data_IF_500497764723
#
_entry.id   IF_500497764723
#
_cell.length_a   1.000
_cell.length_b   1.000
_cell.length_c   1.000
_cell.angle_alpha   90.00
_cell.angle_beta   90.00
_cell.angle_gamma   90.00
#
_symmetry.space_group_name_H-M   'P 1'
#
loop_
_entity.id
_entity.type
_entity.pdbx_description
1 polymer ?
#
# COMPACT_ATOMS: atom_id res chain seq x y z
N UNK A 1 -3.03 -2.55 14.56
CA UNK A 1 -3.99 -2.83 13.01
C UNK A 1 -5.21 -3.64 13.42
N UNK A 2 -6.59 -3.55 12.88
CA UNK A 2 -7.95 -4.09 12.68
C UNK A 2 -8.03 -5.08 11.38
N UNK A 3 -8.39 -5.84 11.46
CA UNK A 3 -8.40 -6.35 9.80
C UNK A 3 -7.79 -7.32 9.21
N UNK A 4 -6.44 -7.09 9.96
CA UNK A 4 -4.51 -7.83 9.52
C UNK A 4 -4.09 -7.74 10.74
N UNK A 5 -3.52 -7.95 11.28
CA UNK A 5 -1.95 -8.17 11.53
C UNK A 5 -1.22 -7.21 10.96
N UNK A 6 -0.44 -6.53 11.30
CA UNK A 6 0.29 -5.64 10.81
C UNK A 6 1.56 -6.61 9.88
N UNK A 7 2.26 -7.80 10.90
CA UNK A 7 2.70 -9.14 9.98
C UNK A 7 2.47 -9.69 8.44
N UNK A 8 0.80 -9.88 8.51
CA UNK A 8 0.01 -10.45 7.54
C UNK A 8 -0.20 -9.26 6.64
N UNK A 9 -0.15 -7.99 7.24
CA UNK A 9 -0.09 -6.98 6.00
C UNK A 9 1.10 -7.03 5.01
N UNK A 10 2.08 -6.90 5.44
CA UNK A 10 2.92 -6.74 5.46
C UNK A 10 3.11 -8.24 3.83
N UNK A 11 3.56 -9.10 4.52
CA UNK A 11 3.74 -10.23 3.79
C UNK A 11 2.51 -10.63 2.26
N UNK A 12 1.41 -9.82 2.51
CA UNK A 12 0.16 -10.09 1.56
C UNK A 12 1.36 -9.29 0.61
N UNK A 13 2.16 -7.62 1.14
CA UNK A 13 1.99 -7.09 -0.32
C UNK A 13 3.52 -7.61 -1.15
N UNK A 14 3.93 -8.64 -0.55
CA UNK A 14 4.68 -9.55 -1.03
C UNK A 14 4.42 -10.75 -2.10
N UNK A 15 3.06 -10.30 -2.27
CA UNK A 15 2.58 -11.53 -2.93
C UNK A 15 2.63 -11.53 -4.13
N UNK A 16 3.00 -12.25 -5.15
CA UNK A 16 2.77 -12.24 -6.41
C UNK A 16 1.54 -12.71 -7.29
N UNK A 17 1.46 -11.44 -8.14
CA UNK A 17 0.01 -11.18 -9.15
C UNK A 17 -0.40 -10.08 -8.31
N UNK A 18 0.18 -9.02 -7.24
CA UNK A 18 -0.28 -7.89 -6.78
C UNK A 18 -1.39 -8.11 -5.54
N UNK A 19 -0.59 -7.63 -4.29
CA UNK A 19 -1.59 -7.17 -3.42
C UNK A 19 -2.99 -5.87 -4.22
N UNK A 20 -3.92 -5.98 -3.54
CA UNK A 20 -5.03 -5.18 -3.14
C UNK A 20 -5.47 -4.99 -1.93
N UNK A 21 -5.27 -4.04 -0.72
CA UNK A 21 -5.87 -3.40 0.43
C UNK A 21 -6.57 -2.63 0.18
N UNK A 22 -7.64 -2.61 0.67
CA UNK A 22 -8.49 -1.06 1.47
C UNK A 22 -8.28 -0.90 2.89
N UNK A 23 -8.17 -0.18 3.22
CA UNK A 23 -8.13 0.19 4.68
C UNK A 23 -8.59 1.93 4.64
N UNK A 24 -8.94 2.27 5.93
CA UNK A 24 -9.09 3.06 6.84
C UNK A 24 -8.18 3.65 7.82
N UNK A 25 -8.29 4.89 7.83
CA UNK A 25 -7.08 5.72 8.45
C UNK A 25 -7.23 7.35 8.49
N UNK A 26 -7.79 7.48 10.05
CA UNK A 26 -8.47 8.45 10.81
C UNK A 26 -9.54 8.79 9.20
N UNK A 27 -10.53 8.43 9.56
CA UNK A 27 -11.71 8.37 8.92
C UNK A 27 -11.97 8.35 7.26
N UNK A 28 -10.45 8.32 6.33
CA UNK A 28 -10.87 8.28 5.49
C UNK A 28 -10.71 7.01 4.70
N UNK A 29 -10.88 6.53 3.58
CA UNK A 29 -10.69 5.50 2.86
C UNK A 29 -9.46 5.40 1.61
N UNK A 30 -8.78 4.61 1.60
CA UNK A 30 -7.56 4.10 0.89
C UNK A 30 -7.27 2.77 0.20
N UNK A 31 -6.97 2.85 -1.08
CA UNK A 31 -6.65 1.85 -1.97
C UNK A 31 -5.43 1.73 -2.29
N UNK A 32 -4.76 0.39 -2.04
CA UNK A 32 -3.43 -0.04 -2.24
C UNK A 32 -3.35 -1.01 -3.09
N UNK A 33 -2.86 -0.76 -4.27
CA UNK A 33 -2.61 -2.09 -5.50
C UNK A 33 -1.42 -1.95 -5.77
N UNK A 34 -0.76 -3.46 -6.66
CA UNK A 34 -0.08 -3.61 -7.10
C UNK A 34 -0.33 -3.95 -8.57
N UNK A 35 0.52 -3.16 -9.70
CA UNK A 35 0.16 -3.38 -11.38
C UNK A 35 1.66 -3.26 -12.33
N UNK A 36 1.69 -3.77 -13.26
CA UNK A 36 2.08 -3.53 -14.01
C UNK A 36 2.90 -2.01 -14.40
N UNK A 37 4.16 -1.91 -14.35
CA UNK A 37 4.57 -0.53 -14.40
C UNK A 37 4.91 0.01 -15.65
N UNK A 38 3.53 0.80 -16.41
CA UNK A 38 3.18 0.81 -17.79
C UNK A 38 3.30 -0.23 -18.84
N UNK A 39 4.69 0.21 -19.81
CA UNK A 39 4.46 -1.10 -20.66
C UNK A 39 6.15 -1.76 -20.32
N UNK A 40 6.67 -1.49 -19.28
CA UNK A 40 7.52 -2.37 -19.00
C UNK A 40 7.50 -3.74 -18.00
N UNK A 41 7.50 -4.81 -18.95
CA UNK A 41 6.99 -6.25 -18.07
C UNK A 41 7.98 -6.65 -16.93
N UNK A 42 9.31 -5.89 -16.93
CA UNK A 42 10.29 -6.31 -16.07
C UNK A 42 9.87 -5.71 -14.22
N UNK A 43 9.10 -4.49 -14.51
CA UNK A 43 9.05 -3.85 -13.03
C UNK A 43 7.58 -3.80 -12.57
N UNK A 44 7.18 -3.29 -11.85
CA UNK A 44 5.69 -3.70 -10.65
C UNK A 44 5.56 -2.04 -10.16
N UNK A 45 4.41 -1.69 -10.18
CA UNK A 45 4.22 -0.25 -9.73
C UNK A 45 3.10 -0.57 -8.50
N UNK A 46 3.59 -0.14 -7.13
CA UNK A 46 2.86 0.14 -6.01
C UNK A 46 2.11 1.35 -6.11
N UNK A 47 0.54 1.52 -5.87
CA UNK A 47 -0.40 2.96 -5.90
C UNK A 47 -1.16 2.70 -4.87
N UNK A 48 -1.12 4.31 -4.16
CA UNK A 48 -2.14 4.04 -3.25
C UNK A 48 -2.64 5.48 -3.43
N UNK A 49 -4.52 5.28 -3.52
CA UNK A 49 -4.80 6.25 -3.83
C UNK A 49 -6.81 6.91 -2.90
N UNK A 50 -6.96 7.78 -2.61
CA UNK A 50 -7.65 7.88 -1.44
C UNK A 50 -9.28 7.59 -2.58
N UNK A 51 -10.39 6.57 -1.83
CA UNK A 51 -11.34 6.33 -2.33
C UNK A 51 -12.20 7.19 -2.17
N UNK A 52 -12.96 6.97 -3.37
CA UNK A 52 -14.63 7.68 -3.76
C UNK A 52 -14.40 9.17 -3.86
N UNK A 53 -13.28 9.41 -4.91
CA UNK A 53 -12.92 10.89 -4.69
C UNK A 53 -12.69 11.17 -6.29
N UNK A 54 -12.17 11.78 -6.88
CA UNK A 54 -11.67 12.18 -8.02
C UNK A 54 -9.69 11.34 -7.93
N UNK A 55 -9.59 10.65 -8.78
CA UNK A 55 -7.82 9.72 -8.83
C UNK A 55 -6.85 10.83 -7.74
N UNK A 56 -6.92 10.32 -6.45
CA UNK A 56 -5.80 11.34 -5.87
C UNK A 56 -4.95 10.23 -5.25
N UNK A 57 -3.99 10.41 -5.83
CA UNK A 57 -3.08 9.09 -5.64
C UNK A 57 -2.16 10.04 -4.64
N UNK A 58 -1.68 9.42 -3.42
CA UNK A 58 -1.12 9.63 -2.33
C UNK A 58 0.86 9.48 -2.28
N UNK A 59 0.48 7.82 -2.91
CA UNK A 59 1.97 7.21 -3.36
C UNK A 59 1.47 6.49 -4.46
N UNK A 60 3.37 6.84 -4.68
CA UNK A 60 3.74 5.77 -6.53
C UNK A 60 4.96 5.36 -5.77
N UNK A 61 5.29 4.02 -6.54
CA UNK A 61 6.78 4.00 -6.59
C UNK A 61 6.67 2.56 -7.44
N UNK A 62 7.88 2.33 -8.03
CA UNK A 62 8.46 1.07 -8.84
C UNK A 62 9.54 0.70 -8.20
N UNK A 63 9.21 -0.70 -8.75
CA UNK A 63 10.75 -1.59 -8.74
C UNK A 63 10.81 -2.80 -9.39
N UNK A 64 11.73 -3.71 -9.81
CA UNK A 64 12.01 -5.17 -10.25
C UNK A 64 10.85 -6.04 -9.87
N UNK A 65 10.60 -6.20 -8.57
CA UNK A 65 9.75 -6.97 -7.41
C UNK A 65 9.19 -6.20 -6.60
N UNK A 66 8.15 -6.50 -6.07
CA UNK A 66 7.45 -6.60 -4.98
C UNK A 66 7.95 -6.28 -3.99
N UNK A 67 8.80 -6.98 -3.40
CA UNK A 67 9.93 -6.80 -2.36
C UNK A 67 10.76 -5.29 -2.40
N UNK A 68 10.83 -5.08 -3.99
CA UNK A 68 11.60 -3.49 -3.59
C UNK A 68 10.36 -2.51 -3.46
N UNK A 69 9.29 -2.60 -3.83
CA UNK A 69 8.61 -1.41 -3.81
C UNK A 69 8.04 -1.52 -2.52
N UNK A 70 8.19 -2.56 -1.66
CA UNK A 70 7.41 -3.10 -0.06
C UNK A 70 8.70 -2.15 0.65
N UNK A 71 9.90 -2.59 0.05
CA UNK A 71 11.09 -1.69 0.77
C UNK A 71 11.27 -0.27 0.70
N UNK A 72 10.25 0.68 -0.21
CA UNK A 72 10.27 1.49 -0.17
C UNK A 72 9.20 1.80 0.45
N UNK A 73 8.06 1.70 0.30
CA UNK A 73 6.94 1.47 1.13
C UNK A 73 6.80 1.70 2.47
N UNK A 74 7.95 0.87 3.19
CA UNK A 74 7.61 0.65 4.86
C UNK A 74 8.47 1.87 5.15
N UNK A 75 9.58 2.55 4.08
CA UNK A 75 10.27 3.58 4.81
C UNK A 75 9.27 5.20 4.46
N UNK A 76 8.40 4.98 3.85
CA UNK A 76 7.87 6.18 3.24
C UNK A 76 6.32 6.52 4.61
N UNK A 77 6.63 8.02 4.79
CA UNK A 77 5.74 8.70 5.88
C UNK A 77 4.55 8.93 5.03
N UNK A 78 3.51 8.44 4.72
CA UNK A 78 2.54 8.16 4.88
C UNK A 78 1.64 8.53 5.12
N UNK A 79 1.48 8.61 6.78
CA UNK A 79 0.60 8.71 7.63
C UNK A 79 1.00 9.54 8.98
N UNK A 80 0.74 10.60 8.57
CA UNK A 80 0.66 12.23 8.79
C UNK A 80 2.29 12.33 9.12
N UNK A 81 3.67 12.15 8.63
CA UNK A 81 4.70 11.82 8.88
C UNK A 81 5.31 10.89 9.48
N UNK A 82 4.16 9.57 9.53
CA UNK A 82 4.60 8.26 10.40
C UNK A 82 4.56 7.59 9.17
N UNK A 83 5.27 6.53 9.42
CA UNK A 83 5.87 5.15 8.75
C UNK A 83 4.80 4.13 8.83
N UNK A 84 4.56 3.27 8.08
CA UNK A 84 3.10 2.41 8.80
C UNK A 84 3.74 1.62 9.91
N UNK A 85 4.38 1.40 10.19
CA UNK A 85 5.14 0.61 11.36
C UNK A 85 4.78 1.66 12.78
N UNK A 86 4.61 2.95 12.74
CA UNK A 86 4.67 3.97 13.39
C UNK A 86 2.66 4.35 13.69
N UNK A 87 2.37 3.92 12.15
CA UNK A 87 0.86 4.65 12.97
C UNK A 87 0.09 3.22 12.68
N UNK A 88 0.52 1.74 12.34
CA UNK A 88 -0.48 0.52 12.49
C UNK A 88 -1.28 0.48 13.14
N UNK A 89 -1.29 1.52 14.67
CA UNK A 89 -3.15 0.79 15.59
C UNK A 89 -3.98 1.64 15.41
N UNK A 90 -3.61 2.84 14.49
CA UNK A 90 -4.82 3.65 13.95
C UNK A 90 -5.44 3.07 12.30
N UNK A 91 -5.08 2.23 11.77
CA UNK A 91 -5.40 1.69 10.39
C UNK A 91 -6.25 0.20 10.60
N UNK A 92 -7.31 0.58 9.89
CA UNK A 92 -8.09 -0.86 9.89
C UNK A 92 -8.13 -1.40 8.34
N UNK A 93 -8.11 -2.71 8.37
CA UNK A 93 -7.95 -3.19 6.80
C UNK A 93 -9.29 -3.55 6.61
N UNK A 94 -9.70 -3.19 5.50
CA UNK A 94 -11.29 -3.08 5.35
C UNK A 94 -11.51 -4.55 3.99
N UNK A 95 -10.63 -4.57 2.98
CA UNK A 95 -10.20 -5.79 2.43
C UNK A 95 -9.06 -6.44 2.09
N UNK A 96 -8.36 -7.30 1.75
CA UNK A 96 -7.01 -7.67 1.40
C UNK A 96 -6.43 -8.55 2.14
#
# INVERSE_FOLDING_TARGET
MKGNTLTEFMNDLLTMGGPEKEYEYRGKRFFLESQPYGLDPTQVEFVIFECFGEENYIFKCHGKSNAECVSIFEKAKLFDGRTIYEAHDEITVLYG
#
